data_IF_290120504898
#
_entry.id   IF_290120504898
#
_cell.length_a   1.000
_cell.length_b   1.000
_cell.length_c   1.000
_cell.angle_alpha   90.00
_cell.angle_beta   90.00
_cell.angle_gamma   90.00
#
_symmetry.space_group_name_H-M   'P 1'
#
loop_
_entity.id
_entity.type
_entity.pdbx_description
1 polymer ?
#
# COMPACT_ATOMS: atom_id res chain seq x y z
N UNK A 1 21.84 -21.12 -3.96
CA UNK A 1 20.25 -20.62 -3.04
C UNK A 1 20.29 -19.66 -3.33
N UNK A 2 18.99 -19.12 -3.96
CA UNK A 2 18.43 -17.67 -4.56
C UNK A 2 18.24 -17.12 -2.99
N UNK A 3 18.44 -15.49 -2.62
CA UNK A 3 18.17 -14.99 -1.92
C UNK A 3 16.64 -14.55 -2.23
N UNK A 4 15.50 -15.01 -2.14
CA UNK A 4 14.05 -14.79 -2.13
C UNK A 4 13.51 -13.91 -1.20
N UNK A 5 12.50 -13.14 -1.26
CA UNK A 5 12.19 -11.53 -1.83
C UNK A 5 11.45 -10.93 -0.79
N UNK A 6 12.69 -11.45 0.70
CA UNK A 6 11.78 -10.70 1.86
C UNK A 6 11.51 -9.37 1.78
N UNK A 7 11.95 -8.41 1.09
CA UNK A 7 11.93 -7.25 1.66
C UNK A 7 10.69 -6.73 0.12
N UNK A 8 10.50 -7.70 -0.74
CA UNK A 8 9.13 -6.86 -1.18
C UNK A 8 7.78 -7.47 -0.58
N UNK A 9 8.04 -8.56 0.27
CA UNK A 9 6.31 -8.70 0.70
C UNK A 9 6.38 -7.93 1.93
N UNK A 10 7.57 -7.47 2.81
CA UNK A 10 7.68 -6.48 3.58
C UNK A 10 6.67 -5.02 2.87
N UNK A 11 7.54 -4.76 1.88
CA UNK A 11 7.18 -3.37 1.79
C UNK A 11 5.40 -3.98 0.61
N UNK A 12 5.11 -4.77 0.68
CA UNK A 12 3.40 -5.34 0.89
C UNK A 12 2.53 -4.99 1.41
N UNK A 13 2.71 -5.52 2.66
CA UNK A 13 1.96 -5.58 3.64
C UNK A 13 2.03 -3.90 4.33
N UNK A 14 3.53 -3.75 4.68
CA UNK A 14 3.24 -2.52 4.85
C UNK A 14 2.24 -1.42 4.10
N UNK A 15 1.78 -1.31 2.43
CA UNK A 15 1.23 -1.00 2.01
C UNK A 15 -0.37 -1.32 2.40
N UNK A 16 -0.53 -2.40 2.50
CA UNK A 16 -2.05 -2.82 3.09
C UNK A 16 -1.97 -2.47 4.01
N UNK A 17 -1.06 -2.50 5.47
CA UNK A 17 -1.47 -1.72 6.28
C UNK A 17 -1.75 -0.70 6.54
N UNK A 18 -1.04 0.54 5.77
CA UNK A 18 -1.71 1.56 5.21
C UNK A 18 -2.67 1.95 4.29
N UNK A 19 -3.13 0.88 3.66
CA UNK A 19 -4.27 1.21 3.19
C UNK A 19 -5.72 0.56 4.11
N UNK A 20 -5.84 -0.41 4.79
CA UNK A 20 -6.06 -0.40 5.94
C UNK A 20 -6.68 0.79 6.83
N UNK A 21 -5.60 1.43 7.26
CA UNK A 21 -5.61 2.54 7.90
C UNK A 21 -6.15 3.53 7.82
N UNK A 22 -5.73 3.75 6.33
CA UNK A 22 -6.34 5.24 5.28
C UNK A 22 -8.14 4.44 5.19
N UNK A 23 -8.78 3.55 4.90
CA UNK A 23 -9.80 3.06 4.85
C UNK A 23 -10.92 3.16 5.99
N UNK A 24 -10.35 2.90 7.26
CA UNK A 24 -11.08 3.17 8.31
C UNK A 24 -11.37 4.60 8.85
N UNK A 25 -10.11 5.60 8.69
CA UNK A 25 -9.85 7.06 8.68
C UNK A 25 -10.88 7.22 7.93
N UNK A 26 -10.96 7.30 6.72
CA UNK A 26 -11.40 7.81 5.47
C UNK A 26 -12.93 7.68 4.55
N UNK A 27 -13.28 5.76 5.16
CA UNK A 27 -14.12 5.32 4.13
C UNK A 27 -13.39 4.61 3.13
N UNK A 28 -13.78 3.48 2.11
CA UNK A 28 -13.13 3.40 1.35
C UNK A 28 -12.91 3.72 0.15
N UNK A 29 -14.45 4.74 -0.12
CA UNK A 29 -14.61 5.48 -1.62
C UNK A 29 -13.61 6.63 -1.27
N UNK A 30 -13.73 7.18 -0.16
CA UNK A 30 -12.80 8.96 -0.16
C UNK A 30 -11.43 8.91 0.12
N UNK A 31 -11.06 7.42 0.68
CA UNK A 31 -9.16 7.39 0.56
C UNK A 31 -8.76 7.32 -0.97
N UNK A 32 -7.43 7.75 -0.93
CA UNK A 32 -7.04 7.51 -2.14
C UNK A 32 -5.21 7.43 -1.88
N UNK A 33 -4.74 6.45 -2.88
CA UNK A 33 -3.39 5.91 -2.86
C UNK A 33 -2.67 6.88 -2.56
N UNK A 34 -2.87 8.58 -2.51
CA UNK A 34 -1.74 9.48 -2.07
C UNK A 34 -1.83 9.58 -0.62
N UNK A 35 -3.02 9.35 -0.14
CA UNK A 35 -3.30 8.64 1.59
C UNK A 35 -2.64 7.87 2.08
N UNK A 36 -2.91 6.46 1.28
CA UNK A 36 -2.06 5.23 1.68
C UNK A 36 -0.33 5.79 1.42
N UNK A 37 0.01 6.25 1.00
CA UNK A 37 1.01 6.26 0.53
C UNK A 37 2.06 7.13 1.63
N UNK A 38 1.36 8.40 2.18
CA UNK A 38 1.46 9.11 3.33
C UNK A 38 1.73 8.26 4.58
N UNK A 39 0.41 7.37 4.74
CA UNK A 39 0.22 6.87 5.94
C UNK A 39 1.52 5.13 5.88
N UNK A 40 1.62 5.04 4.26
CA UNK A 40 3.08 4.10 4.54
C UNK A 40 4.26 4.86 4.85
N UNK A 41 4.34 6.32 4.78
CA UNK A 41 5.35 6.65 5.00
C UNK A 41 6.39 6.66 3.53
N UNK A 42 5.71 6.41 2.29
CA UNK A 42 6.43 6.09 0.88
C UNK A 42 5.78 7.06 -0.21
N UNK A 43 6.52 6.96 -1.43
CA UNK A 43 6.15 7.83 -2.66
C UNK A 43 5.21 6.86 -2.82
N UNK A 44 4.20 8.12 -3.46
CA UNK A 44 2.92 7.28 -4.47
C UNK A 44 2.84 6.30 -5.73
N UNK A 45 4.08 7.17 -6.44
CA UNK A 45 4.80 6.16 -7.30
C UNK A 45 5.13 4.62 -6.64
N UNK A 46 5.19 4.54 -5.80
CA UNK A 46 5.90 3.15 -5.36
C UNK A 46 4.76 2.30 -4.81
N UNK A 47 3.54 3.20 -4.66
CA UNK A 47 2.44 2.05 -4.80
C UNK A 47 1.97 1.48 -5.82
N UNK A 48 1.94 2.12 -6.92
CA UNK A 48 1.82 1.73 -8.50
C UNK A 48 2.64 0.56 -8.91
N UNK A 49 4.00 0.38 -8.46
CA UNK A 49 5.01 -0.79 -8.75
C UNK A 49 4.42 -1.74 -7.78
N UNK A 50 3.22 -2.25 -6.93
CA UNK A 50 3.21 -3.02 -6.09
C UNK A 50 1.37 -3.39 -6.52
N UNK A 51 0.49 -2.50 -6.85
CA UNK A 51 -1.09 -2.29 -6.82
C UNK A 51 -1.57 -1.61 -7.87
N UNK A 52 -1.77 -1.95 -8.81
CA UNK A 52 -2.20 -1.57 -9.81
C UNK A 52 -3.61 -0.11 -9.98
N UNK A 53 -4.29 -0.90 -8.91
CA UNK A 53 -5.08 0.26 -8.46
C UNK A 53 -5.74 0.46 -6.88
N UNK A 54 -7.09 0.78 -6.58
CA UNK A 54 -6.79 0.72 -4.84
C UNK A 54 -8.11 -0.22 -4.87
N UNK A 55 -8.51 -1.11 -5.61
CA UNK A 55 -9.53 -2.73 -5.60
C UNK A 55 -7.99 -3.32 -5.44
N UNK A 56 -7.30 -3.83 -5.62
CA UNK A 56 -6.12 -4.32 -5.80
C UNK A 56 -5.20 -4.67 -4.04
N UNK A 57 -5.85 -3.24 -3.35
CA UNK A 57 -5.82 -3.26 -1.96
C UNK A 57 -6.83 -3.77 -0.78
N UNK A 58 -7.96 -4.84 -1.63
CA UNK A 58 -8.69 -5.54 -0.89
C UNK A 58 -9.48 -6.37 -1.67
#
# INVERSE_FOLDING_TARGET
>A
MARTPKVVDDRREQIIDAAMRAFSQKGYTRATNKDIAREAGITPGLIYHYFENKEALF
#
